data_IF_276440941096
#
_entry.id   IF_276440941096
#
_cell.length_a   1.000
_cell.length_b   1.000
_cell.length_c   1.000
_cell.angle_alpha   90.00
_cell.angle_beta   90.00
_cell.angle_gamma   90.00
#
_symmetry.space_group_name_H-M   'P 1'
#
loop_
_entity.id
_entity.type
_entity.pdbx_description
1 polymer ?
#
# COMPACT_ATOMS: atom_id res chain seq x y z
N UNK A 1 -5.36 16.88 32.51
CA UNK A 1 -5.64 15.82 32.64
C UNK A 1 -4.42 14.82 31.48
N UNK A 2 -3.44 14.32 31.57
CA UNK A 2 -2.97 13.52 30.48
C UNK A 2 -1.24 13.41 30.74
N UNK A 3 -0.97 13.51 32.25
CA UNK A 3 1.06 13.03 32.62
C UNK A 3 0.96 12.41 33.34
N UNK A 4 0.39 10.37 33.63
CA UNK A 4 0.32 10.41 34.77
C UNK A 4 -0.20 8.91 34.11
N UNK A 5 0.67 8.40 33.57
CA UNK A 5 1.30 6.76 33.42
C UNK A 5 3.43 6.51 33.37
N UNK A 6 3.72 6.64 33.95
CA UNK A 6 5.29 5.85 33.79
C UNK A 6 5.75 6.33 35.56
N UNK A 7 5.38 6.14 36.39
CA UNK A 7 6.04 6.54 37.61
C UNK A 7 6.84 5.20 38.06
N UNK A 8 7.96 4.65 38.38
CA UNK A 8 8.87 3.77 38.57
C UNK A 8 8.45 2.82 39.70
N UNK A 9 7.78 3.15 40.42
CA UNK A 9 7.43 2.56 42.03
C UNK A 9 5.75 1.49 41.56
N UNK A 10 5.17 1.30 40.30
CA UNK A 10 4.40 0.45 39.68
C UNK A 10 4.98 -0.56 38.84
N UNK A 11 6.44 -0.14 39.01
CA UNK A 11 6.73 -1.97 38.15
C UNK A 11 7.07 -2.97 39.24
N UNK A 12 7.35 -2.36 40.33
CA UNK A 12 7.77 -3.39 41.28
C UNK A 12 6.23 -4.27 42.39
N UNK A 13 5.18 -3.83 42.07
CA UNK A 13 4.19 -4.41 42.21
C UNK A 13 3.45 -5.30 41.63
N UNK A 14 4.26 -5.78 40.08
CA UNK A 14 4.02 -6.27 39.39
C UNK A 14 4.15 -7.56 39.33
N UNK A 15 3.95 -9.05 39.89
CA UNK A 15 4.10 -10.49 39.70
C UNK A 15 4.82 -10.59 38.39
N UNK A 16 6.00 -11.30 38.57
CA UNK A 16 7.29 -11.92 37.22
C UNK A 16 6.00 -12.07 36.39
N UNK A 17 4.94 -13.46 36.70
CA UNK A 17 4.57 -13.75 35.61
C UNK A 17 3.55 -13.16 34.43
N UNK A 18 2.63 -11.97 35.39
CA UNK A 18 1.91 -11.05 34.93
C UNK A 18 3.09 -10.30 33.70
N UNK A 19 4.26 -9.76 34.26
CA UNK A 19 4.67 -8.99 33.10
C UNK A 19 5.69 -9.89 32.15
N UNK A 20 5.84 -11.11 32.31
CA UNK A 20 5.99 -12.06 31.15
C UNK A 20 4.95 -12.17 30.27
N UNK A 21 3.68 -12.02 30.73
CA UNK A 21 2.17 -12.77 29.87
C UNK A 21 1.99 -10.72 29.01
N UNK A 22 2.15 -9.65 29.70
CA UNK A 22 1.81 -8.18 29.31
C UNK A 22 3.00 -8.64 27.89
N UNK A 23 4.16 -8.88 28.45
CA UNK A 23 5.22 -8.85 27.23
C UNK A 23 5.30 -9.79 26.39
N UNK A 24 4.73 -10.79 26.22
CA UNK A 24 4.46 -11.99 25.60
C UNK A 24 3.13 -11.29 24.35
N UNK A 25 2.34 -10.59 24.99
CA UNK A 25 1.19 -9.89 24.37
C UNK A 25 1.86 -8.60 23.79
N UNK A 26 2.21 -7.64 24.20
CA UNK A 26 3.11 -6.67 23.42
C UNK A 26 4.04 -7.05 21.89
N UNK A 27 4.49 -8.25 22.21
CA UNK A 27 5.59 -8.88 21.64
C UNK A 27 4.87 -9.54 20.39
N UNK A 28 3.72 -10.25 20.65
CA UNK A 28 2.80 -10.77 19.62
C UNK A 28 2.00 -9.47 18.77
N UNK A 29 1.60 -8.58 19.59
CA UNK A 29 0.52 -7.53 18.43
C UNK A 29 1.51 -6.73 17.97
N UNK A 30 3.57 -6.87 18.09
CA UNK A 30 4.69 -6.19 17.27
C UNK A 30 4.89 -7.51 15.82
N UNK A 31 4.83 -8.57 16.40
CA UNK A 31 5.00 -9.97 15.12
C UNK A 31 4.12 -9.45 14.54
N UNK A 32 2.51 -9.55 14.99
CA UNK A 32 1.30 -9.72 13.86
C UNK A 32 1.35 -8.38 12.28
N UNK A 33 2.66 -7.28 12.74
CA UNK A 33 2.45 -6.28 12.24
C UNK A 33 3.90 -6.08 10.72
N UNK A 34 4.56 -7.10 11.02
CA UNK A 34 5.68 -7.03 10.25
C UNK A 34 5.54 -8.82 9.39
N UNK A 35 6.02 -8.62 7.86
CA UNK A 35 5.94 -9.54 7.39
C UNK A 35 7.23 -10.80 7.96
N UNK A 36 6.54 -11.77 8.43
CA UNK A 36 7.31 -13.03 9.05
C UNK A 36 8.42 -13.60 7.48
N UNK A 37 9.79 -13.60 7.59
CA UNK A 37 10.40 -13.95 7.11
C UNK A 37 10.10 -15.71 6.86
N UNK A 38 9.55 -16.20 5.92
CA UNK A 38 9.87 -17.75 5.75
C UNK A 38 10.75 -18.36 5.64
N UNK A 39 10.56 -19.36 6.84
CA UNK A 39 11.36 -20.57 6.93
C UNK A 39 12.20 -20.92 5.25
N UNK A 40 13.41 -21.23 4.92
CA UNK A 40 14.04 -21.68 3.90
C UNK A 40 13.74 -23.58 4.35
N UNK A 41 12.86 -23.21 3.49
CA UNK A 41 12.67 -25.20 3.37
C UNK A 41 14.22 -25.61 2.12
N UNK A 42 15.36 -25.81 2.95
CA UNK A 42 16.14 -26.72 2.05
C UNK A 42 15.24 -28.30 1.44
N UNK A 43 15.68 -28.54 -0.09
CA UNK A 43 14.98 -29.90 -0.64
C UNK A 43 16.34 -30.91 0.06
N UNK A 44 15.88 -32.05 0.78
CA UNK A 44 16.50 -32.85 1.18
C UNK A 44 17.15 -33.68 -0.48
N UNK A 45 18.60 -34.69 0.02
CA UNK A 45 19.40 -35.46 -0.72
C UNK A 45 18.32 -37.04 0.01
N UNK A 46 18.74 -37.66 -1.10
CA UNK A 46 17.94 -39.33 -0.85
C UNK A 46 19.57 -39.85 -0.47
N UNK A 47 18.87 -40.79 0.85
CA UNK A 47 20.10 -41.81 1.17
C UNK A 47 19.42 -43.03 2.09
N UNK A 48 19.46 -44.20 2.27
CA UNK A 48 19.23 -45.36 2.28
C UNK A 48 18.64 -46.15 3.34
N UNK A 49 17.99 -47.02 3.30
CA UNK A 49 17.42 -47.83 4.59
C UNK A 49 18.82 -48.45 5.44
N UNK A 50 18.70 -48.12 6.53
CA UNK A 50 18.85 -49.47 7.56
C UNK A 50 17.63 -49.71 8.47
N UNK A 51 17.15 -51.02 9.40
CA UNK A 51 16.92 -50.90 10.52
C UNK A 51 17.42 -51.25 11.59
N UNK A 52 16.99 -50.55 12.58
CA UNK A 52 16.62 -50.97 13.87
C UNK A 52 15.73 -50.77 15.19
N UNK A 53 15.70 -51.08 15.77
CA UNK A 53 14.00 -51.38 16.79
C UNK A 53 14.84 -50.51 18.13
N UNK A 54 13.64 -49.57 18.10
CA UNK A 54 14.05 -49.09 20.00
C UNK A 54 12.65 -49.28 20.30
N UNK A 55 12.00 -49.50 21.80
CA UNK A 55 10.85 -49.45 22.39
C UNK A 55 10.88 -47.91 22.97
N UNK A 56 9.83 -46.90 23.08
CA UNK A 56 9.44 -46.32 24.52
C UNK A 56 8.42 -45.51 24.21
N UNK A 57 7.49 -45.05 25.19
CA UNK A 57 6.07 -45.40 25.20
C UNK A 57 5.52 -43.64 24.43
N UNK A 58 4.50 -43.86 24.27
CA UNK A 58 3.44 -42.64 24.11
C UNK A 58 3.07 -41.58 24.88
N UNK A 59 3.07 -40.53 24.64
CA UNK A 59 2.53 -39.49 25.33
C UNK A 59 1.14 -39.52 24.82
N UNK A 60 0.15 -38.47 25.62
CA UNK A 60 -1.40 -39.33 25.33
C UNK A 60 -1.75 -37.79 24.27
N UNK A 61 -3.09 -38.74 23.61
CA UNK A 61 -3.94 -37.24 22.79
C UNK A 61 -4.29 -36.30 23.02
N UNK A 62 -3.33 -35.49 22.30
CA UNK A 62 -3.87 -34.22 22.11
C UNK A 62 -4.99 -34.14 20.82
N UNK A 63 -6.06 -33.14 21.67
CA UNK A 63 -7.45 -33.16 20.96
C UNK A 63 -6.90 -32.98 19.67
N UNK A 64 -7.42 -33.93 18.69
CA UNK A 64 -7.85 -33.50 17.07
C UNK A 64 -8.08 -32.28 16.87
N UNK A 65 -7.47 -30.48 16.36
CA UNK A 65 -7.73 -29.52 16.20
C UNK A 65 -8.70 -29.77 14.63
N UNK A 66 -9.54 -29.71 15.16
CA UNK A 66 -10.43 -30.04 14.04
C UNK A 66 -10.02 -28.67 12.61
N UNK A 67 -9.48 -29.36 11.58
CA UNK A 67 -9.57 -28.48 10.90
C UNK A 67 -10.60 -28.11 10.18
N UNK A 68 -11.53 -26.78 10.46
CA UNK A 68 -12.37 -26.68 10.31
C UNK A 68 -12.18 -26.28 8.99
N UNK A 69 -12.18 -26.78 7.28
CA UNK A 69 -12.07 -26.67 6.23
C UNK A 69 -12.44 -25.16 6.10
N UNK A 70 -11.84 -24.41 6.03
CA UNK A 70 -12.11 -22.91 5.84
C UNK A 70 -11.94 -22.63 4.23
N UNK A 71 -13.57 -22.61 4.24
CA UNK A 71 -13.75 -21.63 3.05
C UNK A 71 -12.94 -20.51 2.45
N UNK A 72 -12.96 -20.34 1.70
CA UNK A 72 -12.37 -19.02 0.74
C UNK A 72 -12.63 -18.04 2.06
N UNK A 73 -11.44 -17.10 1.92
CA UNK A 73 -11.43 -15.81 2.62
C UNK A 73 -12.68 -15.22 2.92
N UNK A 74 -13.16 -13.88 3.48
CA UNK A 74 -13.69 -13.07 3.34
C UNK A 74 -13.67 -11.89 2.00
N UNK A 75 -12.19 -11.95 1.74
CA UNK A 75 -11.63 -10.67 0.54
C UNK A 75 -10.96 -11.95 -0.01
N UNK A 76 -10.96 -12.07 -1.41
CA UNK A 76 -10.17 -12.51 -2.15
C UNK A 76 -9.29 -11.81 -2.90
N UNK A 77 -8.30 -11.90 -3.30
CA UNK A 77 -7.17 -10.87 -4.13
C UNK A 77 -7.57 -11.40 -5.52
N UNK A 78 -8.07 -10.64 -6.16
CA UNK A 78 -8.14 -10.77 -7.72
C UNK A 78 -7.32 -10.40 -8.47
N UNK A 79 -6.72 -8.90 -8.25
CA UNK A 79 -5.94 -8.04 -9.19
C UNK A 79 -4.46 -8.23 -8.03
N UNK A 80 -3.31 -8.05 -8.73
CA UNK A 80 -2.16 -7.55 -8.75
C UNK A 80 -1.39 -6.95 -9.11
N UNK A 81 -0.98 -5.72 -9.28
CA UNK A 81 -0.16 -4.85 -10.47
C UNK A 81 1.28 -4.99 -9.99
N UNK A 82 2.02 -5.97 -9.06
CA UNK A 82 3.19 -6.24 -9.05
C UNK A 82 3.87 -4.91 -8.21
N UNK A 83 4.40 -5.56 -7.29
CA UNK A 83 5.89 -5.25 -6.50
C UNK A 83 7.07 -4.17 -7.36
N UNK A 84 7.16 -4.55 -8.73
CA UNK A 84 8.25 -3.46 -9.41
C UNK A 84 7.85 -2.23 -9.79
N UNK A 85 7.05 -2.18 -10.05
CA UNK A 85 6.10 -0.90 -10.64
C UNK A 85 5.88 0.14 -9.31
N UNK A 86 5.06 -0.75 -7.92
CA UNK A 86 5.52 0.37 -7.25
C UNK A 86 6.44 0.57 -6.15
N UNK A 87 7.61 0.20 -6.64
CA UNK A 87 9.06 0.12 -5.78
C UNK A 87 9.49 0.99 -6.74
N UNK A 88 9.05 1.18 -8.07
CA UNK A 88 9.71 2.24 -9.25
C UNK A 88 9.45 3.40 -8.90
N UNK A 89 8.45 3.49 -8.99
CA UNK A 89 7.21 4.80 -8.46
C UNK A 89 7.57 5.03 -7.13
N UNK A 90 7.88 4.30 -6.36
CA UNK A 90 8.77 4.83 -5.16
C UNK A 90 9.63 5.28 -4.95
N UNK A 91 10.40 4.55 -5.44
CA UNK A 91 12.29 4.92 -5.89
C UNK A 91 12.11 6.84 -7.17
N UNK A 92 11.44 6.55 -8.07
CA UNK A 92 11.56 7.77 -8.71
C UNK A 92 10.67 9.17 -7.64
N UNK A 93 9.74 9.28 -6.65
CA UNK A 93 9.36 9.75 -5.73
C UNK A 93 10.56 10.00 -4.87
N UNK A 94 11.06 9.31 -4.41
CA UNK A 94 12.34 9.37 -3.57
C UNK A 94 13.63 10.45 -4.16
N UNK A 95 13.99 9.59 -5.48
CA UNK A 95 15.28 10.22 -6.13
C UNK A 95 14.60 11.78 -6.13
N UNK A 96 13.88 11.93 -6.64
CA UNK A 96 12.71 13.65 -6.81
C UNK A 96 13.37 14.14 -5.79
N UNK A 97 12.69 13.67 -4.49
CA UNK A 97 13.16 14.69 -3.23
C UNK A 97 14.29 14.81 -3.01
N UNK A 98 15.21 14.22 -3.50
CA UNK A 98 16.76 14.51 -3.12
C UNK A 98 17.20 15.32 -3.78
N UNK A 99 16.81 15.40 -4.97
CA UNK A 99 17.07 16.29 -5.91
C UNK A 99 16.59 17.88 -5.73
N UNK A 100 15.57 17.43 -5.29
CA UNK A 100 14.92 18.79 -4.34
C UNK A 100 16.02 19.32 -3.33
N UNK A 101 15.64 18.26 -2.36
CA UNK A 101 16.45 18.39 -1.24
C UNK A 101 17.97 18.74 -1.10
N UNK A 102 18.61 18.57 -2.44
CA UNK A 102 20.26 18.72 -2.91
C UNK A 102 20.45 20.32 -3.34
N UNK A 103 19.09 20.15 -4.36
CA UNK A 103 18.89 21.49 -4.83
C UNK A 103 19.07 22.51 -3.63
N UNK A 104 18.21 22.59 -2.58
CA UNK A 104 17.78 23.38 -1.18
C UNK A 104 19.32 23.54 -0.45
N UNK A 105 19.59 22.66 -0.55
CA UNK A 105 21.36 22.74 0.49
C UNK A 105 22.76 22.98 -0.19
N UNK A 106 22.70 22.47 -1.69
CA UNK A 106 23.79 23.23 -1.99
C UNK A 106 24.16 24.44 -2.90
N UNK A 107 22.57 24.42 -3.97
CA UNK A 107 22.74 25.18 -4.62
C UNK A 107 21.73 26.77 -3.69
N UNK A 108 21.16 26.73 -2.94
CA UNK A 108 20.76 27.79 -2.42
C UNK A 108 21.73 28.31 -1.38
N UNK A 109 22.38 28.03 -0.78
CA UNK A 109 23.69 28.32 0.02
C UNK A 109 24.66 28.73 -1.13
N UNK A 110 25.10 28.20 -2.05
CA UNK A 110 26.19 28.41 -3.17
C UNK A 110 25.82 29.68 -3.65
N UNK A 111 24.42 30.45 -3.54
CA UNK A 111 23.80 31.35 -4.24
C UNK A 111 24.13 32.68 -3.43
N UNK A 112 23.79 32.24 -1.67
CA UNK A 112 23.67 33.01 -0.93
C UNK A 112 25.37 33.38 -0.63
N UNK A 113 26.39 32.26 -0.94
CA UNK A 113 27.54 32.39 -0.13
C UNK A 113 28.85 33.71 -1.05
N UNK A 114 28.64 33.88 -2.03
CA UNK A 114 28.92 34.83 -3.35
C UNK A 114 28.76 36.52 -2.86
N UNK A 115 27.41 36.21 -2.19
CA UNK A 115 27.21 37.91 -2.12
C UNK A 115 27.57 38.41 -0.42
N UNK A 116 28.74 37.46 0.16
CA UNK A 116 29.08 37.92 1.44
C UNK A 116 30.24 39.10 0.97
N UNK A 117 30.45 39.79 0.18
CA UNK A 117 30.92 40.73 0.00
C UNK A 117 31.23 41.84 0.54
N UNK A 118 31.87 42.26 1.83
CA UNK A 118 31.38 43.26 2.74
C UNK A 118 31.38 44.79 2.25
N UNK A 119 31.55 45.04 1.41
CA UNK A 119 31.53 46.30 1.38
C UNK A 119 30.02 47.20 0.62
N UNK A 120 28.97 46.26 0.85
CA UNK A 120 27.25 47.00 -0.06
C UNK A 120 26.52 47.76 1.55
N UNK A 121 26.69 48.45 0.69
CA UNK A 121 25.69 49.98 1.12
C UNK A 121 24.53 49.25 1.19
N UNK A 122 23.52 50.25 2.13
CA UNK A 122 22.56 49.38 2.72
C UNK A 122 21.44 49.34 1.69
N UNK A 123 21.58 50.35 0.58
CA UNK A 123 20.86 50.28 -0.57
C UNK A 123 20.99 48.55 -1.52
N UNK A 124 22.31 48.46 -1.31
CA UNK A 124 22.72 47.16 -2.17
C UNK A 124 22.45 46.13 -1.71
N UNK A 125 22.01 46.23 -0.15
CA UNK A 125 21.52 44.96 0.65
C UNK A 125 20.54 44.22 0.41
N UNK A 126 19.29 46.06 0.14
CA UNK A 126 18.41 45.79 -0.18
C UNK A 126 17.76 44.88 -1.65
N UNK A 127 18.61 45.81 -3.24
CA UNK A 127 18.65 45.28 -4.40
C UNK A 127 19.31 43.87 -4.49
N UNK A 128 20.24 43.40 -3.43
CA UNK A 128 20.82 41.61 -3.25
C UNK A 128 19.53 41.72 -2.99
N UNK A 129 18.95 41.35 -1.92
CA UNK A 129 18.07 40.62 -1.10
C UNK A 129 16.61 40.11 -2.04
N UNK A 130 16.57 41.13 -2.91
CA UNK A 130 15.56 40.75 -4.07
C UNK A 130 15.76 39.87 -5.35
N UNK A 131 17.39 40.60 -5.90
CA UNK A 131 18.05 39.20 -6.46
C UNK A 131 18.04 37.91 -5.93
N UNK A 132 18.60 37.40 -4.81
CA UNK A 132 18.64 36.53 -4.24
C UNK A 132 17.35 35.73 -3.82
N UNK A 133 16.24 36.46 -3.99
CA UNK A 133 14.99 36.04 -3.71
C UNK A 133 14.31 35.43 -4.70
N UNK A 134 14.56 36.13 -5.93
CA UNK A 134 14.23 35.94 -7.33
C UNK A 134 15.37 34.37 -7.59
N UNK A 135 16.77 34.14 -7.26
CA UNK A 135 17.38 33.04 -7.79
C UNK A 135 16.65 31.91 -6.90
N UNK A 136 16.45 31.84 -5.40
CA UNK A 136 15.49 30.85 -4.94
C UNK A 136 14.54 30.39 -5.27
N UNK A 137 13.28 31.40 -5.87
CA UNK A 137 12.19 30.98 -6.15
C UNK A 137 12.18 30.16 -7.66
N UNK A 138 13.38 30.18 -8.32
CA UNK A 138 13.77 29.83 -9.47
C UNK A 138 14.47 28.55 -9.34
N UNK A 139 15.16 28.07 -8.19
CA UNK A 139 16.00 27.16 -7.98
C UNK A 139 14.68 26.38 -7.23
N UNK A 140 14.10 26.66 -6.50
CA UNK A 140 12.68 26.32 -5.72
C UNK A 140 11.68 25.74 -6.26
N UNK A 141 11.06 26.56 -7.15
CA UNK A 141 10.57 26.09 -8.33
C UNK A 141 10.84 24.86 -9.33
N UNK A 142 12.01 25.70 -10.10
CA UNK A 142 12.54 24.27 -10.80
C UNK A 142 13.00 23.15 -9.95
N UNK A 143 13.29 22.37 -8.94
CA UNK A 143 13.51 21.39 -8.36
C UNK A 143 12.44 21.17 -7.99
N UNK A 144 11.31 21.76 -7.92
CA UNK A 144 9.31 21.27 -7.62
C UNK A 144 9.24 20.59 -8.44
N UNK A 145 9.56 20.70 -9.73
CA UNK A 145 8.94 20.65 -11.34
C UNK A 145 9.04 19.22 -11.32
N UNK A 146 10.16 18.51 -10.96
CA UNK A 146 10.37 17.08 -11.34
C UNK A 146 9.58 16.24 -10.13
N UNK A 147 9.27 16.84 -8.88
CA UNK A 147 8.41 16.08 -7.61
C UNK A 147 7.36 16.36 -7.79
N UNK A 148 6.84 17.77 -8.70
CA UNK A 148 5.03 17.83 -9.00
C UNK A 148 4.88 16.67 -10.37
N UNK A 149 5.63 16.87 -10.82
CA UNK A 149 5.37 15.63 -12.62
C UNK A 149 5.45 14.51 -11.73
N UNK A 150 6.23 13.82 -11.40
CA UNK A 150 6.07 12.54 -11.01
C UNK A 150 4.76 12.26 -9.68
N UNK A 151 4.53 13.41 -9.07
CA UNK A 151 3.28 12.85 -8.41
C UNK A 151 2.48 13.00 -9.01
N UNK A 152 1.92 13.57 -10.14
CA UNK A 152 0.99 13.64 -11.19
C UNK A 152 0.90 12.18 -12.18
N UNK A 153 2.40 11.44 -11.95
CA UNK A 153 2.14 11.03 -13.25
C UNK A 153 1.97 9.30 -12.55
N UNK A 154 2.89 9.13 -11.30
CA UNK A 154 2.80 8.40 -9.94
C UNK A 154 1.38 8.34 -9.60
N UNK A 155 0.45 8.31 -10.44
CA UNK A 155 -1.32 8.59 -10.41
C UNK A 155 -0.95 7.23 -8.76
N UNK A 156 -2.44 7.04 -8.17
CA UNK A 156 -2.82 5.48 -7.68
C UNK A 156 -2.83 4.59 -8.28
N UNK A 157 -1.86 3.94 -7.99
CA UNK A 157 -0.95 2.79 -9.00
C UNK A 157 -2.80 1.72 -7.75
N UNK A 158 -2.80 0.68 -8.38
CA UNK A 158 -3.36 0.29 -7.53
C UNK A 158 -2.47 -1.16 -7.30
N UNK A 159 -2.11 -1.46 -6.65
CA UNK A 159 -1.01 -2.62 -6.26
C UNK A 159 -2.13 -3.97 -5.86
N UNK A 160 -3.37 -3.60 -5.11
CA UNK A 160 -4.38 -4.98 -4.76
C UNK A 160 -5.60 -4.64 -5.21
N UNK A 161 -6.02 -5.40 -5.74
CA UNK A 161 -8.01 -5.19 -5.77
C UNK A 161 -8.45 -6.73 -5.20
N UNK A 162 -8.84 -6.51 -3.91
CA UNK A 162 -10.04 -7.13 -3.10
C UNK A 162 -11.16 -7.17 -3.54
N UNK A 163 -11.83 -8.50 -3.83
CA UNK A 163 -13.52 -8.38 -3.76
C UNK A 163 -13.55 -9.35 -2.75
N UNK A 164 -15.07 -8.48 -2.39
CA UNK A 164 -15.81 -8.68 -1.12
C UNK A 164 -17.02 -10.00 -1.31
N UNK A 165 -16.43 -10.94 -1.21
CA UNK A 165 -17.41 -12.20 -1.21
C UNK A 165 -18.69 -12.42 0.01
N UNK A 166 -19.96 -12.57 -0.22
CA UNK A 166 -20.88 -12.86 0.23
C UNK A 166 -20.98 -14.58 1.41
N UNK A 167 -21.15 -14.50 2.17
CA UNK A 167 -21.34 -15.48 3.13
C UNK A 167 -21.73 -16.86 2.30
N UNK A 168 -22.82 -17.07 1.26
CA UNK A 168 -23.20 -17.94 0.68
C UNK A 168 -21.68 -18.16 -0.67
N UNK A 169 -21.05 -17.07 -1.39
CA UNK A 169 -19.88 -17.90 -2.12
C UNK A 169 -18.58 -18.28 -0.85
N UNK A 170 -18.61 -18.10 -0.12
CA UNK A 170 -17.54 -18.74 1.04
C UNK A 170 -17.72 -20.39 1.47
N UNK A 171 -18.66 -20.85 0.50
CA UNK A 171 -18.77 -22.38 0.68
C UNK A 171 -17.88 -23.17 0.05
N UNK A 172 -17.12 -23.07 -0.97
CA UNK A 172 -16.16 -23.67 -1.73
C UNK A 172 -15.86 -22.47 -2.88
N UNK A 173 -14.73 -23.05 -3.37
CA UNK A 173 -13.39 -22.09 -4.33
C UNK A 173 -14.50 -22.17 -5.48
N UNK A 174 -15.05 -23.47 -5.87
CA UNK A 174 -16.38 -23.38 -7.37
C UNK A 174 -16.89 -22.25 -7.11
N UNK A 175 -17.73 -22.05 -6.25
CA UNK A 175 -19.16 -20.53 -5.70
C UNK A 175 -18.31 -19.38 -5.73
N UNK A 176 -17.11 -19.51 -5.14
CA UNK A 176 -16.45 -18.43 -5.02
C UNK A 176 -16.31 -17.37 -6.64
N UNK A 177 -16.11 -18.77 -7.40
CA UNK A 177 -15.70 -18.42 -8.86
C UNK A 177 -17.04 -17.98 -9.50
N UNK A 178 -17.81 -18.82 -9.48
CA UNK A 178 -19.28 -18.74 -10.12
C UNK A 178 -19.96 -17.42 -9.23
N UNK A 179 -19.94 -17.06 -8.45
CA UNK A 179 -20.43 -16.04 -8.20
C UNK A 179 -19.36 -14.55 -8.89
N UNK A 180 -18.43 -14.59 -8.87
CA UNK A 180 -17.15 -13.93 -9.18
C UNK A 180 -17.10 -13.87 -11.38
N UNK A 181 -17.80 -14.63 -11.54
CA UNK A 181 -18.98 -14.37 -12.93
C UNK A 181 -19.56 -13.45 -13.44
N UNK A 182 -20.36 -13.50 -12.16
CA UNK A 182 -21.89 -12.97 -12.63
C UNK A 182 -21.99 -12.01 -11.57
N UNK A 183 -20.61 -11.11 -11.47
CA UNK A 183 -20.88 -10.00 -9.99
C UNK A 183 -21.61 -8.90 -10.11
N UNK A 184 -22.67 -8.61 -9.00
CA UNK A 184 -23.75 -7.84 -9.07
C UNK A 184 -23.35 -6.43 -9.00
N UNK A 185 -23.57 -5.67 -9.57
CA UNK A 185 -22.96 -4.09 -9.55
C UNK A 185 -22.71 -3.41 -7.98
N UNK A 186 -23.50 -4.04 -7.03
CA UNK A 186 -23.25 -4.02 -5.76
C UNK A 186 -22.37 -4.63 -4.91
N UNK A 187 -21.36 -5.56 -5.87
CA UNK A 187 -20.16 -6.09 -5.34
C UNK A 187 -19.39 -4.83 -4.37
N UNK A 188 -18.53 -4.88 -3.34
CA UNK A 188 -17.98 -4.66 -3.02
C UNK A 188 -16.31 -4.70 -3.30
N UNK A 189 -15.59 -3.72 -4.16
CA UNK A 189 -13.78 -3.96 -4.18
C UNK A 189 -13.23 -3.53 -3.48
N UNK A 190 -12.52 -3.45 -2.65
CA UNK A 190 -11.53 -3.42 -2.36
C UNK A 190 -9.85 -2.65 -2.93
N UNK A 191 -10.09 -1.50 -3.27
CA UNK A 191 -8.49 -0.98 -3.89
C UNK A 191 -7.76 -0.56 -3.03
N UNK A 192 -6.45 -1.03 -2.61
CA UNK A 192 -5.26 -0.73 -2.48
C UNK A 192 -4.34 0.16 -3.30
N UNK A 193 -4.07 1.35 -3.21
CA UNK A 193 -2.92 2.15 -3.35
C UNK A 193 -1.89 2.49 -2.99
N UNK A 194 -1.07 3.05 -3.20
CA UNK A 194 -0.21 3.76 -2.36
C UNK A 194 0.09 5.23 -2.25
N UNK A 195 0.10 5.92 -1.46
CA UNK A 195 0.14 7.51 -1.03
C UNK A 195 1.47 7.90 -1.43
N UNK A 196 1.70 9.08 -1.85
CA UNK A 196 2.78 9.96 -1.85
C UNK A 196 3.52 9.15 -1.11
N UNK A 197 3.69 8.87 0.28
CA UNK A 197 4.27 8.88 1.22
C UNK A 197 4.37 7.39 1.37
N UNK A 198 3.88 6.72 0.16
CA UNK A 198 4.53 5.28 0.26
C UNK A 198 3.73 4.36 0.93
N UNK A 199 2.95 4.88 1.62
CA UNK A 199 1.89 4.06 3.06
C UNK A 199 0.61 3.44 1.98
N UNK A 200 0.32 2.23 2.09
CA UNK A 200 -0.57 1.55 1.20
C UNK A 200 -1.81 2.10 1.80
N UNK A 201 -3.01 2.75 1.15
CA UNK A 201 -4.38 3.29 1.42
C UNK A 201 -5.33 2.25 1.03
N UNK A 202 -5.99 1.70 1.36
CA UNK A 202 -7.51 1.10 1.07
C UNK A 202 -8.71 1.95 0.64
N UNK A 203 -9.43 1.49 -0.49
CA UNK A 203 -10.30 2.46 -0.71
C UNK A 203 -11.52 1.19 -0.83
N UNK A 204 -12.97 1.49 -0.38
CA UNK A 204 -14.03 0.20 -0.59
C UNK A 204 -14.61 1.42 -1.78
N UNK A 205 -15.08 0.36 -3.33
CA UNK A 205 -15.66 1.24 -3.97
C UNK A 205 -16.43 -0.10 -4.29
N UNK A 206 -17.70 0.51 -4.97
CA UNK A 206 -19.04 -0.71 -5.65
C UNK A 206 -18.71 -0.54 -6.93
N UNK A 207 -18.53 -1.98 -7.71
CA UNK A 207 -17.93 -2.20 -8.83
C UNK A 207 -19.16 -1.40 -9.72
N UNK A 208 -20.68 -1.08 -9.38
CA UNK A 208 -21.67 -0.46 -10.28
C UNK A 208 -20.92 1.43 -10.01
N UNK A 209 -19.81 1.54 -9.24
CA UNK A 209 -19.49 3.27 -9.20
C UNK A 209 -18.25 3.11 -9.66
N UNK A 210 -18.11 2.23 -10.40
CA UNK A 210 -16.65 2.19 -11.38
C UNK A 210 -16.98 1.93 -12.74
N UNK A 211 -16.50 3.41 -12.89
CA UNK A 211 -16.31 3.34 -14.61
C UNK A 211 -15.17 3.45 -15.15
N UNK A 212 -14.75 3.07 -16.72
CA UNK A 212 -13.75 3.47 -17.16
C UNK A 212 -13.65 4.91 -17.85
N UNK A 213 -12.52 5.27 -17.20
CA UNK A 213 -12.03 6.59 -17.82
C UNK A 213 -10.76 6.57 -18.39
N UNK A 214 -10.58 6.96 -19.88
CA UNK A 214 -8.99 7.58 -20.40
C UNK A 214 -8.94 9.12 -20.45
N UNK A 215 -8.13 9.46 -19.27
CA UNK A 215 -7.44 11.01 -19.54
C UNK A 215 -6.33 10.80 -20.71
N UNK A 216 -6.24 11.61 -21.01
CA UNK A 216 -5.29 12.15 -22.26
C UNK A 216 -3.68 12.49 -21.40
N UNK A 217 -4.28 13.46 -19.96
CA UNK A 217 -2.95 14.23 -19.78
C UNK A 217 -2.43 13.02 -18.67
N UNK A 218 -3.17 12.18 -18.28
CA UNK A 218 -2.75 10.63 -17.07
C UNK A 218 -2.80 9.26 -17.08
N UNK A 219 -2.27 8.42 -16.98
CA UNK A 219 -2.34 7.19 -17.14
C UNK A 219 -3.80 6.88 -16.00
N UNK A 220 -4.93 6.68 -16.13
CA UNK A 220 -6.15 6.54 -15.77
C UNK A 220 -6.70 5.81 -16.40
N UNK A 221 -7.79 4.37 -15.71
CA UNK A 221 -8.36 3.18 -16.34
C UNK A 221 -9.35 3.28 -15.37
N UNK A 222 -9.90 3.68 -14.53
CA UNK A 222 -11.14 3.79 -14.18
C UNK A 222 -10.97 5.31 -12.99
N UNK A 223 -12.52 5.32 -12.72
CA UNK A 223 -12.81 6.05 -11.83
C UNK A 223 -14.23 5.94 -11.10
N UNK A 224 -14.02 5.94 -10.02
CA UNK A 224 -15.09 6.36 -9.21
C UNK A 224 -15.77 7.19 -9.06
N UNK A 225 -17.32 6.86 -9.23
CA UNK A 225 -18.09 8.33 -9.17
C UNK A 225 -19.03 8.66 -7.70
N UNK A 226 -18.77 7.88 -6.70
CA UNK A 226 -19.32 7.76 -5.13
C UNK A 226 -18.49 7.67 -4.40
N UNK A 227 -17.58 8.75 -4.31
CA UNK A 227 -16.41 8.13 -3.31
C UNK A 227 -16.68 8.70 -1.90
N UNK A 228 -16.69 7.57 -1.32
CA UNK A 228 -16.88 7.44 0.49
C UNK A 228 -16.49 8.82 1.17
N UNK A 229 -17.62 9.14 1.87
CA UNK A 229 -17.26 10.52 2.29
C UNK A 229 -16.31 10.40 3.08
N UNK A 230 -15.04 11.50 3.93
CA UNK A 230 -14.24 11.32 4.82
C UNK A 230 -14.16 12.54 5.22
N UNK A 231 -13.98 12.45 6.91
CA UNK A 231 -13.63 13.84 7.81
C UNK A 231 -12.72 14.62 6.74
N UNK A 232 -12.98 15.85 6.97
CA UNK A 232 -12.02 17.26 6.37
C UNK A 232 -10.63 16.76 6.63
N UNK A 233 -10.03 16.19 7.82
CA UNK A 233 -8.72 16.14 8.10
C UNK A 233 -8.02 15.15 7.54
N UNK A 234 -8.74 13.53 7.37
CA UNK A 234 -8.20 12.73 6.38
C UNK A 234 -8.01 12.66 4.71
N UNK A 235 -7.80 13.81 4.59
CA UNK A 235 -7.88 14.44 3.34
C UNK A 235 -9.20 13.90 1.88
N UNK A 236 -9.00 14.05 0.90
CA UNK A 236 -9.63 13.96 -0.36
C UNK A 236 -9.84 12.07 -0.62
N UNK A 237 -9.89 11.69 -0.46
CA UNK A 237 -10.22 10.21 -1.49
C UNK A 237 -10.28 10.04 -2.99
N UNK A 238 -9.34 8.76 -3.60
CA UNK A 238 -8.82 9.20 -4.68
C UNK A 238 -9.93 8.90 -5.74
N UNK A 239 -10.35 9.28 -6.47
CA UNK A 239 -11.71 9.21 -7.57
C UNK A 239 -10.71 8.11 -8.46
N UNK A 240 -9.71 8.82 -9.42
CA UNK A 240 -8.90 7.63 -10.29
C UNK A 240 -8.47 6.98 -9.62
N UNK A 241 -8.34 5.50 -10.55
CA UNK A 241 -7.38 4.55 -10.67
C UNK A 241 -6.61 4.09 -11.18
N UNK A 242 -5.24 3.76 -11.43
CA UNK A 242 -4.70 3.18 -12.41
C UNK A 242 -4.37 1.65 -12.01
N UNK A 243 -4.73 0.61 -13.24
CA UNK A 243 -4.24 -0.68 -13.28
C UNK A 243 -4.38 -1.08 -14.55
N UNK A 244 -3.48 -2.38 -14.64
CA UNK A 244 -3.66 -3.14 -15.90
C UNK A 244 -4.66 -3.99 -16.51
N UNK A 245 -4.87 -4.24 -17.96
CA UNK A 245 -6.26 -5.17 -17.82
C UNK A 245 -5.54 -6.48 -17.31
N UNK A 246 -4.47 -6.92 -16.94
CA UNK A 246 -4.67 -8.37 -16.66
C UNK A 246 -3.67 -8.32 -15.42
N UNK A 247 -4.03 -9.24 -14.73
CA UNK A 247 -3.15 -9.78 -13.45
C UNK A 247 -1.87 -9.91 -13.42
N UNK A 248 -0.97 -9.53 -13.20
CA UNK A 248 0.70 -10.16 -12.83
C UNK A 248 0.27 -11.51 -12.25
N UNK A 249 1.10 -12.27 -12.57
CA UNK A 249 1.67 -13.86 -12.24
C UNK A 249 2.12 -13.41 -10.51
N UNK A 250 1.30 -13.68 -9.64
CA UNK A 250 1.69 -13.55 -8.11
C UNK A 250 1.62 -15.20 -7.43
N UNK A 251 2.55 -15.05 -6.20
CA UNK A 251 2.39 -16.09 -5.59
C UNK A 251 1.21 -16.78 -4.82
N UNK A 252 1.06 -18.17 -5.84
CA UNK A 252 -0.44 -18.61 -5.80
C UNK A 252 -0.96 -18.94 -4.02
N UNK A 253 -1.93 -18.18 -3.64
CA UNK A 253 -2.62 -18.93 -2.44
C UNK A 253 -3.98 -18.92 -2.69
N UNK A 254 -4.01 -19.39 -1.28
CA UNK A 254 -5.85 -20.12 -1.75
C UNK A 254 -6.90 -18.79 -1.60
N UNK A 255 -6.42 -17.62 -1.33
CA UNK A 255 -7.30 -16.08 -1.56
C UNK A 255 -6.86 -15.73 -3.03
N UNK A 256 -5.96 -16.19 -4.16
CA UNK A 256 -5.49 -15.56 -5.05
C UNK A 256 -5.94 -16.27 -6.46
N UNK A 257 -6.79 -14.96 -6.86
CA UNK A 257 -7.97 -15.61 -8.12
C UNK A 257 -7.61 -14.75 -9.70
N UNK A 258 -6.16 -14.77 -9.94
CA UNK A 258 -6.29 -13.62 -11.00
C UNK A 258 -6.69 -14.13 -12.26
N UNK A 259 -7.49 -15.07 -12.60
CA UNK A 259 -8.15 -15.40 -13.68
C UNK A 259 -9.60 -14.75 -13.54
N UNK A 260 -9.88 -14.13 -12.49
CA UNK A 260 -11.21 -13.78 -12.41
C UNK A 260 -11.34 -12.24 -13.19
N UNK A 261 -9.78 -11.30 -12.59
CA UNK A 261 -9.66 -10.11 -13.19
C UNK A 261 -10.00 -9.57 -14.45
N UNK A 262 -9.57 -10.39 -15.81
CA UNK A 262 -10.34 -9.85 -16.98
C UNK A 262 -11.71 -9.84 -17.14
N UNK A 263 -12.77 -10.69 -16.73
CA UNK A 263 -13.92 -10.40 -16.28
C UNK A 263 -14.59 -9.35 -15.82
N UNK A 264 -14.17 -8.94 -14.58
CA UNK A 264 -14.56 -7.58 -14.11
C UNK A 264 -14.44 -6.85 -14.41
N UNK A 265 -12.86 -6.50 -15.21
CA UNK A 265 -12.11 -5.70 -15.86
C UNK A 265 -13.13 -5.19 -16.61
N UNK A 266 -13.73 -5.99 -17.62
CA UNK A 266 -14.73 -6.00 -19.08
C UNK A 266 -15.81 -5.25 -18.62
N UNK A 267 -15.97 -5.96 -17.37
CA UNK A 267 -17.82 -5.33 -17.19
C UNK A 267 -17.28 -3.62 -16.49
N UNK A 268 -15.89 -3.13 -15.70
CA UNK A 268 -16.06 -1.92 -15.36
C UNK A 268 -16.12 -1.67 -17.24
N UNK A 269 -15.31 -1.75 -18.06
CA UNK A 269 -14.88 -1.26 -19.29
C UNK A 269 -16.52 -1.09 -19.63
N UNK A 270 -17.37 -1.77 -19.83
CA UNK A 270 -18.84 -1.14 -20.26
C UNK A 270 -19.77 -0.02 -19.46
N UNK A 271 -19.22 -0.36 -18.34
CA UNK A 271 -19.85 0.86 -17.53
C UNK A 271 -19.26 2.26 -18.19
N UNK A 272 -18.38 2.40 -18.99
CA UNK A 272 -17.89 3.49 -19.82
C UNK A 272 -19.12 4.71 -19.80
N UNK A 273 -19.23 5.99 -19.76
CA UNK A 273 -20.31 6.83 -19.92
C UNK A 273 -20.49 6.77 -21.51
N UNK A 274 -21.39 7.04 -21.81
CA UNK A 274 -21.62 7.02 -24.00
C UNK A 274 -21.19 8.92 -23.54
N UNK A 275 -20.46 8.82 -24.33
CA UNK A 275 -19.49 10.47 -25.10
C UNK A 275 -21.19 11.38 -24.77
N UNK A 276 -21.38 11.97 -23.82
CA UNK A 276 -22.04 13.38 -23.96
C UNK A 276 -21.01 14.07 -24.56
N UNK A 277 -21.03 14.43 -26.34
CA UNK A 277 -20.20 15.69 -26.56
C UNK A 277 -20.83 16.95 -25.87
N UNK A 278 -19.76 17.91 -25.06
CA UNK A 278 -19.76 19.14 -25.48
C UNK A 278 -18.44 19.87 -25.53
#
# INVERSE_FOLDING_TARGET
MRHILLHPQLRAAIPRSAQRSLRNQLWTRFKSQAPRPSQRHEPGTPQSKDLAASARPAPPSTPAKTTVRKGPPERIMVYYGGTGRAVFLGMLRLTTIFLFGGACVIAAPACYADEEKKWLTPLGKILITTFVISDLLAVVLGGAVPMVVVAYIAAPYVNFIHLALPAFARKSRENAIHYAKDLPPTATLYLTTMRFNTIPRQTAVRLGDLLAEKDSTRPVTFRNLRPTPRPWWAGKTPTQYLTEGKSRPGKQSTAFYPQLWPAIFQKIQRNSPSKSYS
#
